data_IF_225629498734
#
_entry.id   IF_225629498734
#
_cell.length_a   1.000
_cell.length_b   1.000
_cell.length_c   1.000
_cell.angle_alpha   90.00
_cell.angle_beta   90.00
_cell.angle_gamma   90.00
#
_symmetry.space_group_name_H-M   'P 1'
#
loop_
_entity.id
_entity.type
_entity.pdbx_description
1 polymer ?
#
# COMPACT_ATOMS: atom_id res chain seq x y z
N UNK A 1 26.77 -12.13 22.61
CA UNK A 1 26.18 -13.21 22.74
C UNK A 1 24.58 -12.58 22.61
N UNK A 2 23.96 -11.44 21.60
CA UNK A 2 23.47 -10.54 21.26
C UNK A 2 22.14 -10.52 20.19
N UNK A 3 21.66 -11.65 20.26
CA UNK A 3 20.22 -11.79 19.38
C UNK A 3 18.93 -11.97 20.25
N UNK A 4 18.65 -12.23 21.14
CA UNK A 4 17.82 -12.29 21.73
C UNK A 4 16.49 -10.93 22.57
N UNK A 5 16.78 -9.72 22.28
CA UNK A 5 15.79 -8.81 22.63
C UNK A 5 15.09 -7.72 21.74
N UNK A 6 14.60 -8.43 20.32
CA UNK A 6 14.97 -7.79 19.62
C UNK A 6 12.80 -8.32 19.32
N UNK A 7 12.11 -7.09 19.31
CA UNK A 7 10.68 -7.55 19.01
C UNK A 7 10.63 -8.58 17.28
N UNK A 8 9.56 -9.20 16.90
CA UNK A 8 9.15 -9.51 15.34
C UNK A 8 8.94 -7.98 14.79
N UNK A 9 8.43 -7.02 15.25
CA UNK A 9 9.04 -6.12 14.81
C UNK A 9 10.43 -5.08 13.98
N UNK A 10 11.09 -6.27 14.31
CA UNK A 10 12.50 -5.25 14.56
C UNK A 10 12.83 -4.60 15.68
N UNK A 11 12.30 -3.95 16.28
CA UNK A 11 12.27 -2.55 17.35
C UNK A 11 12.87 -3.23 18.82
N UNK A 12 13.69 -3.04 19.64
CA UNK A 12 13.87 -3.46 20.95
C UNK A 12 13.15 -3.68 21.77
N UNK A 13 12.98 -4.05 22.66
CA UNK A 13 11.71 -4.44 23.65
C UNK A 13 11.68 -3.37 24.18
N UNK A 14 12.74 -2.21 24.78
CA UNK A 14 12.61 -0.99 25.56
C UNK A 14 11.87 -0.08 24.59
N UNK A 15 11.99 -0.24 23.01
CA UNK A 15 10.76 0.75 22.41
C UNK A 15 9.67 0.61 22.78
N UNK A 16 8.82 -0.43 22.87
CA UNK A 16 7.85 -0.78 23.32
C UNK A 16 7.27 -1.11 24.91
N UNK A 17 6.80 -0.79 25.68
CA UNK A 17 6.25 -0.10 27.25
C UNK A 17 6.73 -1.70 27.84
N UNK A 18 6.86 -1.38 28.97
CA UNK A 18 6.76 -2.35 29.95
C UNK A 18 6.16 -3.92 29.69
N UNK A 19 4.97 -3.52 29.44
CA UNK A 19 3.82 -4.38 29.28
C UNK A 19 3.58 -5.00 27.86
N UNK A 20 4.65 -5.85 27.53
CA UNK A 20 4.62 -6.40 26.22
C UNK A 20 4.09 -7.94 26.49
N UNK A 21 2.81 -8.47 25.77
CA UNK A 21 3.03 -10.00 26.18
C UNK A 21 4.38 -10.98 25.67
N UNK A 22 4.68 -11.24 25.67
CA UNK A 22 5.94 -12.39 25.43
C UNK A 22 5.55 -13.45 24.99
N UNK A 23 5.28 -14.29 23.64
CA UNK A 23 4.86 -15.63 23.26
C UNK A 23 5.43 -16.46 23.68
N UNK A 24 5.50 -18.01 23.57
CA UNK A 24 6.07 -18.97 24.30
C UNK A 24 7.12 -19.38 23.52
N UNK A 25 8.00 -19.77 23.66
CA UNK A 25 9.06 -20.23 22.82
C UNK A 25 8.96 -21.27 21.88
N UNK A 26 8.84 -21.10 20.67
CA UNK A 26 8.52 -22.05 19.57
C UNK A 26 7.36 -21.72 18.77
N UNK A 27 6.75 -20.80 18.99
CA UNK A 27 4.98 -20.53 18.90
C UNK A 27 5.86 -19.67 17.42
N UNK A 28 4.91 -20.02 16.34
CA UNK A 28 4.82 -19.41 15.22
C UNK A 28 4.29 -17.84 14.98
N UNK A 29 5.01 -16.72 14.41
CA UNK A 29 3.93 -15.49 14.57
C UNK A 29 3.13 -15.88 13.61
N UNK A 30 1.73 -15.49 13.91
CA UNK A 30 0.96 -15.01 13.76
C UNK A 30 0.29 -13.44 13.86
N UNK A 31 -0.26 -12.26 12.34
CA UNK A 31 -0.63 -11.38 12.62
C UNK A 31 -1.37 -11.05 13.67
N UNK A 32 -2.63 -11.62 13.89
CA UNK A 32 -3.83 -11.76 14.26
C UNK A 32 -3.41 -11.67 16.27
N UNK A 33 -2.59 -12.48 16.54
CA UNK A 33 -2.20 -12.53 18.01
C UNK A 33 -1.06 -11.65 18.31
N UNK A 34 0.21 -11.51 17.30
CA UNK A 34 1.10 -10.41 17.64
C UNK A 34 1.43 -8.94 17.29
N UNK A 35 0.66 -8.47 16.91
CA UNK A 35 0.50 -7.28 16.37
C UNK A 35 -0.90 -6.73 17.38
N UNK A 36 -0.62 -5.22 17.04
CA UNK A 36 -2.25 -4.89 18.07
C UNK A 36 -2.83 -3.84 16.66
N UNK A 37 -3.73 -3.89 16.36
CA UNK A 37 -4.60 -2.21 15.70
C UNK A 37 -4.42 -1.06 16.71
N UNK A 38 -4.18 -0.26 15.75
CA UNK A 38 -4.15 1.51 16.36
C UNK A 38 -4.35 2.18 15.04
N UNK A 39 -4.94 3.66 15.53
CA UNK A 39 -5.20 4.24 14.53
C UNK A 39 -4.11 4.96 13.86
N UNK A 40 -4.05 5.06 12.07
CA UNK A 40 -2.71 5.10 11.60
C UNK A 40 -2.88 6.69 11.30
N UNK A 41 -1.69 7.04 11.35
CA UNK A 41 -0.61 8.52 11.24
C UNK A 41 -0.09 8.38 9.89
N UNK A 42 -0.28 7.26 9.09
CA UNK A 42 0.53 7.47 7.71
C UNK A 42 -0.92 8.25 6.83
N UNK A 43 -1.40 9.17 6.39
CA UNK A 43 -2.41 9.39 4.97
C UNK A 43 -2.14 10.65 4.98
N UNK A 44 -2.50 11.08 3.76
CA UNK A 44 -2.26 12.67 3.10
C UNK A 44 -2.01 12.85 1.96
N UNK A 45 -1.07 13.85 1.67
CA UNK A 45 -1.05 13.78 0.39
C UNK A 45 0.77 13.81 -0.30
N UNK A 46 1.08 13.11 -0.78
CA UNK A 46 2.83 13.31 -1.32
C UNK A 46 2.53 14.35 -2.71
N UNK A 47 3.63 15.21 -2.60
CA UNK A 47 4.28 15.63 -3.24
C UNK A 47 5.36 15.09 -4.25
N UNK A 48 5.63 14.53 -5.21
CA UNK A 48 6.39 14.44 -5.66
C UNK A 48 7.35 15.55 -6.43
N UNK A 49 8.94 15.58 -5.97
CA UNK A 49 9.78 16.63 -6.63
C UNK A 49 10.54 16.35 -8.00
N UNK A 50 10.96 17.03 -8.71
CA UNK A 50 12.54 16.61 -9.60
C UNK A 50 11.44 16.41 -11.15
N UNK A 51 10.41 16.10 -11.31
CA UNK A 51 9.51 15.76 -11.96
C UNK A 51 9.54 16.94 -12.88
N UNK A 52 8.85 17.03 -14.73
CA UNK A 52 8.61 18.01 -15.56
C UNK A 52 7.87 18.78 -15.10
N UNK A 53 6.71 18.30 -13.93
CA UNK A 53 5.77 18.89 -13.45
C UNK A 53 5.34 18.06 -11.61
N UNK A 54 4.91 19.19 -11.13
CA UNK A 54 4.62 18.53 -9.82
C UNK A 54 3.42 17.74 -9.69
N UNK A 55 3.21 16.57 -9.23
CA UNK A 55 2.58 15.55 -9.12
C UNK A 55 1.84 15.14 -7.80
N UNK A 56 0.64 15.48 -7.61
CA UNK A 56 -0.01 14.99 -6.00
C UNK A 56 -0.36 14.29 -6.17
N UNK A 57 -0.03 13.00 -4.92
CA UNK A 57 -1.25 11.56 -5.14
C UNK A 57 -1.56 11.68 -3.37
N UNK A 58 -2.87 11.14 -3.23
CA UNK A 58 -3.53 11.10 -2.12
C UNK A 58 -2.67 9.38 -1.53
N UNK A 59 -2.71 9.24 -0.50
CA UNK A 59 -2.25 8.15 0.18
C UNK A 59 -3.21 7.81 1.61
N UNK A 60 -2.62 6.59 2.13
CA UNK A 60 -3.40 6.03 3.46
C UNK A 60 -2.23 5.03 3.27
N UNK A 61 -2.39 4.60 4.76
CA UNK A 61 -1.37 3.20 5.26
C UNK A 61 -3.02 2.42 5.84
N UNK A 62 -3.32 1.34 5.69
CA UNK A 62 -4.27 0.15 6.18
C UNK A 62 -4.00 -0.81 6.76
N UNK A 63 -4.45 -1.62 7.84
CA UNK A 63 -4.33 -2.80 8.19
C UNK A 63 -4.51 -3.76 7.02
N UNK A 64 -3.96 -4.78 6.69
CA UNK A 64 -3.44 -6.07 6.50
C UNK A 64 -4.88 -7.09 6.14
N UNK A 65 -6.25 -6.84 7.26
CA UNK A 65 -7.08 -7.37 7.50
C UNK A 65 -8.42 -5.99 6.75
N UNK A 66 -8.18 -4.83 6.95
CA UNK A 66 -8.79 -3.84 6.43
C UNK A 66 -9.83 -4.10 5.54
N UNK A 67 -11.40 -4.02 6.01
CA UNK A 67 -12.33 -4.62 4.66
C UNK A 67 -12.59 -4.21 3.78
N UNK A 68 -12.56 -4.90 2.97
CA UNK A 68 -12.40 -4.29 1.33
C UNK A 68 -13.95 -2.93 1.17
N UNK A 69 -15.33 -2.98 1.85
CA UNK A 69 -16.12 -1.97 1.59
C UNK A 69 -15.21 -0.51 2.41
N UNK A 70 -14.73 -0.60 2.92
CA UNK A 70 -14.03 0.86 3.56
C UNK A 70 -13.60 0.77 3.08
N UNK A 71 -13.06 0.49 2.41
CA UNK A 71 -11.34 0.67 0.60
C UNK A 71 -12.33 1.25 0.17
N UNK A 72 -13.46 0.96 -0.83
CA UNK A 72 -14.36 1.62 -1.56
C UNK A 72 -14.88 2.80 -1.12
N UNK A 73 -15.35 2.74 -0.17
CA UNK A 73 -16.12 3.81 0.77
C UNK A 73 -15.06 5.18 0.61
N UNK A 74 -13.70 5.09 0.83
CA UNK A 74 -13.05 6.13 1.07
C UNK A 74 -12.62 6.57 -0.59
N UNK A 75 -12.28 5.32 -1.23
CA UNK A 75 -12.29 5.59 -2.22
C UNK A 75 -13.19 6.96 -3.31
N UNK A 76 -14.62 6.34 -3.17
CA UNK A 76 -15.28 6.63 -3.60
C UNK A 76 -15.91 8.39 -2.96
N UNK A 77 -15.91 8.26 -1.84
CA UNK A 77 -16.88 9.22 -0.78
C UNK A 77 -15.51 10.56 -0.18
N UNK A 78 -14.31 10.03 0.38
CA UNK A 78 -13.38 10.80 0.84
C UNK A 78 -12.71 11.60 -0.81
N UNK A 79 -12.68 9.73 -0.76
CA UNK A 79 -11.09 10.79 -2.59
C UNK A 79 -12.35 11.03 -3.71
N UNK A 80 -13.97 11.34 -4.04
CA UNK A 80 -14.76 11.39 -4.51
C UNK A 80 -13.88 11.09 -5.74
N UNK A 81 -13.67 9.59 -6.26
CA UNK A 81 -13.57 8.97 -7.58
C UNK A 81 -14.86 8.42 -7.24
N UNK A 82 -14.76 8.72 -9.55
CA UNK A 82 -16.00 8.52 -10.10
C UNK A 82 -15.67 6.37 -9.85
N UNK A 83 -16.83 6.06 -9.87
CA UNK A 83 -16.95 4.47 -10.18
C UNK A 83 -16.48 4.31 -11.16
N UNK A 84 -15.84 3.15 -11.25
CA UNK A 84 -14.84 3.14 -12.95
C UNK A 84 -15.73 1.82 -13.33
N UNK A 85 -15.90 1.85 -15.03
CA UNK A 85 -16.52 1.12 -15.84
C UNK A 85 -15.87 0.00 -16.18
N UNK A 86 -14.59 -0.18 -16.06
CA UNK A 86 -13.48 -0.73 -16.41
C UNK A 86 -12.32 -1.28 -15.53
N UNK A 87 -12.35 -2.54 -14.48
CA UNK A 87 -11.18 -2.67 -13.48
C UNK A 87 -9.90 -3.59 -14.35
N UNK A 88 -9.05 -2.87 -14.17
CA UNK A 88 -7.92 -3.52 -15.15
C UNK A 88 -6.63 -4.02 -13.78
N UNK A 89 -6.30 -5.31 -13.94
CA UNK A 89 -4.83 -5.75 -13.45
C UNK A 89 -4.21 -6.12 -13.66
N UNK A 90 -3.16 -4.82 -13.48
CA UNK A 90 -2.38 -5.58 -14.30
C UNK A 90 -1.25 -6.32 -12.99
N UNK A 91 -0.65 -7.66 -13.25
CA UNK A 91 0.56 -8.06 -11.93
C UNK A 91 1.90 -8.02 -13.44
N UNK A 92 2.30 -7.85 -12.69
CA UNK A 92 4.45 -7.94 -12.78
C UNK A 92 5.19 -8.78 -11.96
N UNK A 93 6.53 -8.43 -11.94
CA UNK A 93 7.43 -9.36 -11.29
C UNK A 93 8.50 -8.07 -10.99
N UNK A 94 9.19 -8.94 -9.63
CA UNK A 94 10.10 -7.95 -9.08
C UNK A 94 11.61 -7.90 -9.70
N UNK A 95 11.99 -8.12 -10.84
CA UNK A 95 13.02 -8.02 -11.88
C UNK A 95 12.82 -7.05 -12.65
N UNK A 96 13.54 -6.53 -13.25
CA UNK A 96 13.74 -5.47 -14.42
C UNK A 96 13.61 -6.51 -15.54
N UNK A 97 12.46 -5.91 -16.18
CA UNK A 97 12.28 -6.82 -17.30
C UNK A 97 11.84 -5.82 -18.55
N UNK A 98 13.24 -5.99 -19.70
CA UNK A 98 13.13 -5.11 -20.44
C UNK A 98 11.91 -5.64 -21.32
N UNK A 99 10.70 -4.75 -21.75
CA UNK A 99 9.66 -5.08 -22.68
C UNK A 99 10.32 -4.63 -24.31
N UNK A 100 9.94 -5.52 -24.98
CA UNK A 100 10.37 -5.29 -26.29
C UNK A 100 9.43 -4.07 -27.04
N UNK A 101 10.65 -3.34 -28.06
CA UNK A 101 9.89 -1.92 -27.93
C UNK A 101 8.64 -1.94 -28.67
N UNK A 102 8.25 -2.67 -29.09
CA UNK A 102 6.96 -2.84 -30.01
C UNK A 102 5.91 -2.84 -29.27
N UNK A 103 6.28 -3.29 -27.71
CA UNK A 103 4.57 -3.77 -26.41
C UNK A 103 4.85 -2.48 -25.70
N UNK A 104 6.27 -2.06 -25.55
CA UNK A 104 5.79 -0.68 -25.51
C UNK A 104 5.38 0.57 -25.87
N UNK A 105 5.17 0.29 -27.05
CA UNK A 105 4.53 1.36 -27.86
C UNK A 105 2.98 1.24 -27.70
N UNK A 106 2.64 -0.16 -28.12
CA UNK A 106 0.85 -0.49 -27.88
C UNK A 106 0.63 -0.16 -26.72
N UNK A 107 1.20 -0.96 -25.56
CA UNK A 107 0.64 -0.60 -24.10
C UNK A 107 0.70 1.45 -23.87
N UNK A 108 1.55 2.03 -24.12
CA UNK A 108 1.47 3.64 -23.85
C UNK A 108 0.95 4.06 -24.86
N UNK A 109 0.10 3.46 -25.81
CA UNK A 109 -0.77 3.92 -26.95
C UNK A 109 -2.43 3.71 -26.20
N UNK A 110 -2.36 2.52 -25.98
CA UNK A 110 -3.66 1.78 -25.50
C UNK A 110 -3.97 2.57 -24.27
N UNK A 111 -3.67 2.96 -23.14
CA UNK A 111 -3.28 3.72 -22.01
C UNK A 111 -4.19 5.23 -22.14
N UNK A 112 -3.92 5.93 -22.98
CA UNK A 112 -4.07 7.01 -23.32
C UNK A 112 -5.79 7.31 -24.21
N UNK A 113 -6.45 6.66 -23.11
CA UNK A 113 -8.11 6.63 -23.60
C UNK A 113 -8.44 8.34 -23.07
N UNK A 114 -8.60 9.18 -24.04
CA UNK A 114 -9.24 10.48 -23.65
C UNK A 114 -10.25 10.77 -22.94
N UNK A 115 -11.28 11.74 -22.86
CA UNK A 115 -12.04 12.14 -22.06
C UNK A 115 -13.48 11.87 -22.83
N UNK A 116 -14.14 10.57 -22.65
CA UNK A 116 -15.29 10.60 -23.56
C UNK A 116 -16.23 11.91 -22.59
N UNK A 117 -16.42 12.49 -23.96
CA UNK A 117 -17.26 13.42 -24.02
C UNK A 117 -19.06 12.95 -23.93
N UNK A 118 -19.84 12.73 -23.19
CA UNK A 118 -21.29 12.75 -23.25
C UNK A 118 -21.45 13.89 -24.03
N UNK A 119 -22.39 13.28 -25.39
CA UNK A 119 -23.40 14.35 -25.81
C UNK A 119 -24.63 14.46 -24.75
#
# INVERSE_FOLDING_TARGET
MDLVDRCWCGLSRTAHGANIPVAPPGEAWVPQRHTQAGPTDAYGTVEFQGGPHPTKAQYVRLSHDTRPDLIVQLLTREWALERPKLLITIQGGKANFDLQPKLKKVLRKESKTGPIKST
#
